data_IF_664415967670
#
_entry.id   IF_664415967670
#
_cell.length_a   1.000
_cell.length_b   1.000
_cell.length_c   1.000
_cell.angle_alpha   90.00
_cell.angle_beta   90.00
_cell.angle_gamma   90.00
#
_symmetry.space_group_name_H-M   'P 1'
#
loop_
_entity.id
_entity.type
_entity.pdbx_description
1 polymer ?
#
# COMPACT_ATOMS: atom_id res chain seq x y z
N UNK A 1 -15.92 2.24 18.80
CA UNK A 1 -14.91 2.29 17.41
C UNK A 1 -13.61 2.92 18.05
N UNK A 2 -12.23 2.56 18.06
CA UNK A 2 -10.60 2.77 18.47
C UNK A 2 -10.42 4.19 17.53
N UNK A 3 -10.63 3.45 16.19
CA UNK A 3 -10.22 3.89 15.17
C UNK A 3 -10.56 3.95 13.71
N UNK A 4 -10.36 4.30 12.84
CA UNK A 4 -10.98 4.00 11.45
C UNK A 4 -9.76 3.77 10.37
N UNK A 5 -9.30 3.07 9.84
CA UNK A 5 -8.76 2.55 8.85
C UNK A 5 -9.18 2.74 7.61
N UNK A 6 -8.45 3.36 6.55
CA UNK A 6 -8.57 3.81 5.12
C UNK A 6 -7.41 4.06 4.14
N UNK A 7 -7.41 3.79 3.06
CA UNK A 7 -6.34 3.67 2.10
C UNK A 7 -7.11 4.78 1.08
N UNK A 8 -5.95 5.93 1.13
CA UNK A 8 -6.02 6.85 0.06
C UNK A 8 -4.88 6.38 -0.76
N UNK A 9 -3.52 7.13 -1.44
CA UNK A 9 -2.69 7.11 -1.73
C UNK A 9 -1.81 5.56 -0.84
N UNK A 10 -1.81 5.40 0.47
CA UNK A 10 -1.05 4.66 1.55
C UNK A 10 -2.08 4.58 2.65
N UNK A 11 -1.69 3.62 3.01
CA UNK A 11 -2.81 3.35 4.25
C UNK A 11 -2.82 4.23 5.23
N UNK A 12 -3.61 4.53 6.37
CA UNK A 12 -3.77 5.56 6.85
C UNK A 12 -5.08 5.13 8.23
N UNK A 13 -4.38 5.59 9.45
CA UNK A 13 -5.46 5.23 10.57
C UNK A 13 -5.60 6.62 11.06
N UNK A 14 -7.06 6.73 10.98
CA UNK A 14 -7.82 8.01 11.92
C UNK A 14 -8.09 7.53 13.79
N UNK A 15 -7.27 8.08 14.25
CA UNK A 15 -7.84 8.00 15.39
C UNK A 15 -8.93 8.42 16.26
N UNK A 16 -9.52 7.39 16.56
CA UNK A 16 -11.13 7.87 17.47
C UNK A 16 -11.34 7.76 18.62
N UNK A 17 -9.82 7.73 19.88
CA UNK A 17 -9.76 7.11 21.27
C UNK A 17 -8.52 7.44 21.66
N UNK A 18 -8.54 7.75 22.65
CA UNK A 18 -7.07 8.30 23.25
C UNK A 18 -5.88 7.02 23.58
N UNK A 19 -6.48 6.33 23.34
CA UNK A 19 -5.59 4.85 23.38
C UNK A 19 -5.06 4.89 22.26
N UNK A 20 -5.42 5.27 21.01
CA UNK A 20 -4.90 5.09 19.28
C UNK A 20 -3.86 6.00 19.25
N UNK A 21 -4.54 7.41 19.92
CA UNK A 21 -3.08 8.67 20.22
C UNK A 21 -2.22 8.26 20.35
N UNK A 22 -2.52 8.00 21.87
CA UNK A 22 -1.32 7.12 22.34
C UNK A 22 -0.06 6.49 21.57
N UNK A 23 -0.54 5.88 21.04
CA UNK A 23 -0.16 4.76 19.70
C UNK A 23 0.46 5.00 18.60
N UNK A 24 -0.07 6.16 18.48
CA UNK A 24 0.51 6.56 17.03
C UNK A 24 1.63 7.62 17.26
N UNK A 25 1.65 8.55 19.08
CA UNK A 25 2.19 9.15 19.29
C UNK A 25 3.84 8.08 19.54
N UNK A 26 3.88 7.12 20.21
CA UNK A 26 4.67 6.06 20.50
C UNK A 26 5.50 5.65 19.43
N UNK A 27 4.88 5.42 18.57
CA UNK A 27 4.84 4.62 16.87
C UNK A 27 5.73 5.74 16.17
N UNK A 28 5.15 7.27 15.98
CA UNK A 28 5.88 8.12 15.46
C UNK A 28 7.04 8.62 16.25
N UNK A 29 7.64 8.09 17.24
CA UNK A 29 9.03 8.45 17.89
C UNK A 29 9.62 7.34 17.57
N UNK A 30 9.57 6.25 17.35
CA UNK A 30 10.18 5.11 17.59
C UNK A 30 10.54 4.69 15.88
N UNK A 31 9.21 4.67 15.21
CA UNK A 31 9.68 4.20 13.59
C UNK A 31 9.32 5.36 12.74
N UNK A 32 9.76 6.39 13.48
CA UNK A 32 10.39 7.95 12.24
C UNK A 32 8.77 7.78 11.54
N UNK A 33 7.60 7.86 11.78
CA UNK A 33 6.55 8.24 10.68
C UNK A 33 5.73 7.10 9.71
N UNK A 34 6.62 5.84 9.71
CA UNK A 34 6.79 4.77 9.15
C UNK A 34 5.34 4.10 8.91
N UNK A 35 4.28 3.78 8.10
CA UNK A 35 2.96 3.64 8.13
C UNK A 35 3.13 1.85 8.79
N UNK A 36 2.52 1.88 9.48
CA UNK A 36 1.49 0.58 10.10
C UNK A 36 0.43 0.10 9.79
N UNK A 37 -0.51 -1.21 9.89
CA UNK A 37 -1.94 -1.53 10.30
C UNK A 37 -1.39 -2.35 11.55
N UNK A 38 -2.66 -1.95 12.51
CA UNK A 38 -3.18 -2.50 13.87
C UNK A 38 -3.77 -3.84 13.24
N UNK A 39 -3.10 -4.82 13.78
CA UNK A 39 -2.83 -6.61 13.33
C UNK A 39 -4.78 -6.80 14.59
N UNK A 40 -3.83 -6.28 16.06
CA UNK A 40 -4.94 -7.30 16.93
C UNK A 40 -4.55 -6.59 18.06
N UNK A 41 -4.76 -6.55 19.29
CA UNK A 41 -4.40 -5.85 20.52
C UNK A 41 -5.47 -6.49 21.88
N UNK A 42 -5.27 -6.34 22.77
CA UNK A 42 -5.40 -7.19 24.15
C UNK A 42 -7.21 -6.72 24.25
N UNK A 43 -7.59 -7.10 25.33
CA UNK A 43 -8.67 -6.85 25.99
C UNK A 43 -8.99 -5.71 26.61
N UNK A 44 -7.97 -5.16 27.38
CA UNK A 44 -7.56 -4.17 28.13
C UNK A 44 -6.92 -3.01 27.06
N UNK A 45 -6.74 -2.93 25.56
CA UNK A 45 -6.86 -2.30 24.38
C UNK A 45 -5.93 -1.11 25.18
N UNK A 46 -4.41 -1.80 25.36
CA UNK A 46 -3.16 -1.40 26.12
C UNK A 46 -1.94 -1.95 25.35
N UNK A 47 -2.25 -2.81 24.88
CA UNK A 47 -1.12 -4.06 24.09
C UNK A 47 -1.13 -3.96 22.40
N UNK A 48 -1.36 -3.93 21.41
CA UNK A 48 -1.02 -3.88 19.86
C UNK A 48 -0.21 -4.35 19.24
N UNK A 49 -0.51 -5.78 18.76
CA UNK A 49 0.20 -5.85 17.75
C UNK A 49 0.20 -4.87 16.42
N UNK A 50 1.32 -4.15 16.01
CA UNK A 50 1.54 -3.83 14.60
C UNK A 50 2.08 -4.63 13.63
N UNK A 51 2.11 -4.03 12.24
CA UNK A 51 2.95 -4.69 11.27
C UNK A 51 3.11 -3.19 10.18
N UNK A 52 4.48 -2.81 10.35
CA UNK A 52 4.76 -2.06 9.35
C UNK A 52 4.10 -2.42 8.05
N UNK A 53 4.09 -1.60 7.56
CA UNK A 53 3.99 -1.11 5.68
C UNK A 53 5.32 -0.48 4.80
N UNK A 54 5.86 -1.14 3.96
CA UNK A 54 6.90 -0.41 2.84
C UNK A 54 6.69 -0.90 1.62
N UNK A 55 6.92 -0.02 0.77
CA UNK A 55 7.21 -0.51 -0.45
C UNK A 55 8.67 -1.67 -0.86
N UNK A 56 9.88 -1.46 0.11
CA UNK A 56 11.09 -2.40 -0.08
C UNK A 56 10.88 -3.38 0.96
N UNK A 57 10.03 -3.63 2.17
CA UNK A 57 9.89 -4.87 2.71
C UNK A 57 8.89 -5.37 2.72
N UNK A 58 8.47 -6.44 3.31
CA UNK A 58 6.83 -7.31 3.60
C UNK A 58 6.50 -6.68 5.33
N UNK A 59 7.37 -6.29 5.81
CA UNK A 59 7.01 -4.86 7.01
C UNK A 59 7.20 -5.94 8.18
N UNK A 60 7.47 -5.61 9.03
CA UNK A 60 7.83 -6.02 10.78
C UNK A 60 7.32 -6.00 11.76
N UNK A 61 7.02 -7.11 12.55
CA UNK A 61 5.94 -6.79 13.06
C UNK A 61 6.45 -6.33 14.95
N UNK A 62 5.59 -5.87 15.16
CA UNK A 62 6.21 -5.29 16.46
C UNK A 62 4.59 -5.27 17.69
N UNK A 63 4.86 -5.70 18.57
CA UNK A 63 4.61 -5.58 19.91
C UNK A 63 4.63 -3.77 20.80
N UNK A 64 3.40 -3.34 20.52
CA UNK A 64 3.63 -1.52 21.42
C UNK A 64 2.73 -2.14 22.47
N UNK A 65 3.18 -2.18 23.61
CA UNK A 65 2.40 -1.52 25.05
C UNK A 65 2.21 0.19 25.14
N UNK A 66 0.92 0.15 25.42
CA UNK A 66 0.58 2.08 26.06
C UNK A 66 0.97 2.42 27.11
N UNK A 67 1.05 1.48 28.15
CA UNK A 67 1.24 1.72 29.10
C UNK A 67 2.40 1.71 30.05
N UNK A 68 3.57 0.84 29.16
CA UNK A 68 4.71 0.64 29.39
C UNK A 68 5.72 1.65 28.12
N UNK A 69 5.22 2.12 27.48
CA UNK A 69 5.47 3.10 26.40
C UNK A 69 6.75 2.87 25.91
N UNK A 70 5.99 0.74 25.41
CA UNK A 70 7.20 0.59 24.77
C UNK A 70 7.06 -0.40 23.16
N UNK A 71 7.89 -0.36 22.53
CA UNK A 71 7.68 -1.28 21.35
C UNK A 71 8.56 -2.47 21.00
N UNK A 72 8.31 -3.45 21.17
CA UNK A 72 9.09 -4.74 21.27
C UNK A 72 9.12 -5.01 19.74
N UNK A 73 9.90 -5.50 19.07
CA UNK A 73 10.34 -5.86 17.67
C UNK A 73 10.07 -7.69 17.88
N UNK A 74 8.83 -8.05 17.22
CA UNK A 74 8.84 -9.53 17.42
C UNK A 74 9.33 -10.34 16.44
N UNK A 75 9.44 -9.81 14.86
CA UNK A 75 10.02 -10.50 13.49
C UNK A 75 11.16 -9.50 12.83
N UNK A 76 12.06 -10.00 12.44
CA UNK A 76 12.62 -9.26 11.29
C UNK A 76 11.84 -9.99 10.03
N UNK A 77 11.47 -8.69 9.45
CA UNK A 77 11.55 -9.04 7.49
C UNK A 77 12.96 -9.49 7.16
N UNK A 78 12.65 -10.65 7.09
CA UNK A 78 14.22 -11.66 6.62
C UNK A 78 14.21 -11.56 5.46
N UNK A 79 14.22 -10.31 4.60
CA UNK A 79 14.87 -10.02 3.59
C UNK A 79 15.85 -9.92 3.70
N UNK A 80 16.81 -11.10 2.99
CA UNK A 80 18.63 -11.50 2.60
C UNK A 80 18.48 -10.06 1.85
N UNK A 81 17.96 -9.40 1.18
CA UNK A 81 18.39 -7.74 0.05
C UNK A 81 18.35 -6.95 1.08
N UNK A 82 19.65 -6.03 0.88
CA UNK A 82 19.81 -4.83 1.14
C UNK A 82 18.50 -3.96 0.00
N UNK A 83 17.85 -3.32 1.25
CA UNK A 83 16.54 -2.36 0.87
C UNK A 83 17.04 -1.41 0.01
N UNK A 84 18.04 -1.31 -0.11
CA UNK A 84 18.47 0.32 -0.87
C UNK A 84 19.17 -0.27 -2.60
N UNK A 85 18.47 -1.65 -2.33
CA UNK A 85 18.57 -1.78 -3.92
C UNK A 85 16.65 -1.99 -4.69
N UNK A 86 15.90 -1.75 -3.58
CA UNK A 86 14.92 -1.73 -4.33
C UNK A 86 14.03 -0.27 -4.55
N UNK A 87 13.54 0.09 -5.38
CA UNK A 87 12.81 0.61 -6.33
C UNK A 87 11.38 1.35 -5.14
N UNK A 88 11.64 3.27 -5.26
CA UNK A 88 10.34 3.44 -4.46
C UNK A 88 8.92 2.95 -5.79
N UNK A 89 7.95 2.82 -5.31
CA UNK A 89 6.92 2.66 -5.81
C UNK A 89 5.95 3.92 -5.67
N UNK A 90 5.70 4.81 -6.62
CA UNK A 90 4.89 6.37 -6.68
C UNK A 90 3.42 5.94 -7.13
N UNK A 91 2.41 6.64 -5.86
CA UNK A 91 1.04 6.59 -6.23
C UNK A 91 1.09 7.88 -7.47
N UNK A 92 0.26 7.73 -8.38
CA UNK A 92 -0.45 7.95 -9.65
C UNK A 92 -1.51 8.31 -9.70
N UNK A 93 -2.22 9.29 -10.37
CA UNK A 93 -3.41 9.19 -11.21
C UNK A 93 -3.09 9.90 -12.72
N UNK A 94 -3.93 9.10 -13.35
CA UNK A 94 -4.68 9.94 -14.75
C UNK A 94 -6.00 9.56 -15.32
N UNK A 95 -5.95 9.74 -16.13
CA UNK A 95 -7.29 10.09 -17.20
C UNK A 95 -7.53 8.82 -18.08
N UNK A 96 -8.55 7.72 -17.93
CA UNK A 96 -8.37 6.77 -19.10
C UNK A 96 -9.28 8.09 -20.39
N UNK A 97 -9.45 6.97 -21.37
CA UNK A 97 -9.99 7.90 -22.18
C UNK A 97 -11.28 8.53 -22.32
N UNK A 98 -12.21 8.14 -21.56
CA UNK A 98 -13.50 8.35 -21.12
C UNK A 98 -13.66 9.73 -20.31
N UNK A 99 -12.57 10.13 -19.68
CA UNK A 99 -12.35 10.91 -18.70
C UNK A 99 -12.47 10.82 -17.48
N UNK A 100 -12.27 9.25 -17.45
CA UNK A 100 -12.48 8.92 -15.89
C UNK A 100 -11.21 8.88 -15.09
N UNK A 101 -11.07 9.50 -13.73
CA UNK A 101 -9.72 9.25 -13.12
C UNK A 101 -9.24 7.98 -12.70
N UNK A 102 -8.35 7.54 -12.71
CA UNK A 102 -7.62 6.31 -12.40
C UNK A 102 -6.44 6.09 -11.51
N UNK A 103 -6.39 5.54 -10.24
CA UNK A 103 -5.19 5.75 -9.72
C UNK A 103 -4.52 4.49 -9.44
N UNK A 104 -3.04 4.59 -9.82
CA UNK A 104 -2.18 3.23 -9.84
C UNK A 104 -0.84 3.96 -9.18
N UNK A 105 -0.10 2.63 -9.28
CA UNK A 105 1.32 2.92 -9.08
C UNK A 105 2.41 3.05 -9.71
N UNK A 106 3.18 3.57 -9.97
CA UNK A 106 4.33 3.45 -10.60
C UNK A 106 5.74 3.51 -10.12
N UNK A 107 6.41 2.44 -10.78
CA UNK A 107 7.60 1.71 -9.96
C UNK A 107 8.94 2.11 -11.85
N UNK A 108 9.89 2.66 -10.88
CA UNK A 108 10.78 3.58 -12.10
C UNK A 108 12.23 2.97 -11.16
N UNK A 109 13.14 2.30 -12.44
CA UNK A 109 14.44 1.85 -12.00
C UNK A 109 15.11 3.20 -11.66
N UNK A 110 15.86 2.38 -10.78
CA UNK A 110 17.00 3.18 -10.44
C UNK A 110 18.02 3.81 -10.96
N UNK A 111 18.00 3.03 -11.89
CA UNK A 111 19.07 3.46 -13.08
C UNK A 111 18.04 4.05 -13.90
N UNK A 112 19.09 5.67 -14.05
CA UNK A 112 18.10 6.59 -15.22
C UNK A 112 18.82 6.11 -16.80
N UNK A 113 17.38 6.28 -17.24
CA UNK A 113 17.25 6.60 -18.56
C UNK A 113 16.13 7.51 -18.80
N UNK A 114 16.50 7.61 -20.43
CA UNK A 114 15.47 8.69 -21.46
C UNK A 114 13.81 7.80 -21.16
N UNK A 115 14.04 6.68 -21.90
CA UNK A 115 13.00 5.84 -22.08
C UNK A 115 13.15 4.83 -21.68
N UNK A 116 12.04 3.79 -20.84
CA UNK A 116 12.29 2.31 -20.10
C UNK A 116 11.11 1.61 -20.90
N UNK A 117 11.28 0.41 -20.45
CA UNK A 117 10.43 -0.38 -21.25
C UNK A 117 9.51 -0.82 -20.24
N UNK A 118 7.99 -0.46 -20.61
CA UNK A 118 6.74 -0.37 -19.26
C UNK A 118 6.48 -1.43 -19.49
N UNK A 119 6.25 -2.52 -18.20
CA UNK A 119 5.40 -3.79 -18.42
C UNK A 119 4.20 -3.18 -17.25
N UNK A 120 2.88 -3.75 -17.35
CA UNK A 120 1.48 -3.30 -16.49
C UNK A 120 1.17 -4.29 -15.88
N UNK A 121 1.25 -4.27 -14.63
CA UNK A 121 0.74 -5.37 -14.07
C UNK A 121 -0.70 -5.40 -13.68
N UNK A 122 -1.56 -5.94 -14.05
CA UNK A 122 -3.42 -6.22 -14.42
C UNK A 122 -3.68 -6.83 -12.82
N UNK A 123 -4.58 -5.93 -12.53
CA UNK A 123 -5.21 -7.11 -11.33
C UNK A 123 -5.68 -8.14 -11.54
N UNK A 124 -5.41 -9.31 -10.65
CA UNK A 124 -5.77 -10.36 -10.62
C UNK A 124 -7.26 -10.52 -11.03
N UNK A 125 -8.39 -9.88 -9.85
CA UNK A 125 -10.06 -10.34 -9.99
C UNK A 125 -10.00 -8.49 -10.09
N UNK A 126 -11.58 -8.43 -10.53
CA UNK A 126 -12.34 -7.27 -11.20
C UNK A 126 -12.57 -6.10 -9.90
N UNK A 127 -12.53 -6.85 -8.48
CA UNK A 127 -12.68 -6.12 -7.49
C UNK A 127 -12.15 -5.59 -6.61
N UNK A 128 -10.76 -6.40 -6.39
CA UNK A 128 -9.38 -6.27 -6.09
C UNK A 128 -8.78 -4.42 -6.38
N UNK A 129 -8.06 -4.65 -5.47
CA UNK A 129 -7.43 -3.01 -5.45
C UNK A 129 -5.99 -3.22 -5.26
N UNK A 130 -4.62 -2.90 -6.14
CA UNK A 130 -3.34 -2.71 -5.71
C UNK A 130 -3.22 -1.78 -4.54
N UNK A 131 -2.19 -1.97 -3.69
CA UNK A 131 -2.07 -0.89 -2.64
C UNK A 131 -0.97 -0.88 -2.40
N UNK A 132 -0.42 0.10 -2.34
CA UNK A 132 0.81 0.86 -1.58
C UNK A 132 1.59 -0.26 -1.01
N UNK A 133 2.79 -0.66 -1.10
CA UNK A 133 3.02 -2.10 -0.42
C UNK A 133 4.36 -2.89 -1.10
N UNK A 134 5.21 -3.47 -0.36
CA UNK A 134 5.64 -4.18 -0.94
C UNK A 134 5.19 -5.52 -2.18
N UNK A 135 5.83 -5.68 -3.52
CA UNK A 135 5.62 -6.31 -4.31
C UNK A 135 6.76 -7.28 -5.16
N UNK A 136 7.00 -8.34 -4.41
CA UNK A 136 8.34 -9.07 -5.01
C UNK A 136 8.45 -8.95 -6.81
N UNK A 137 7.58 -9.17 -7.30
CA UNK A 137 7.92 -9.06 -9.34
C UNK A 137 7.69 -7.60 -9.47
N UNK A 138 7.26 -6.75 -8.61
CA UNK A 138 7.13 -5.15 -9.08
C UNK A 138 8.99 -4.95 -8.76
N UNK A 139 9.41 -5.45 -7.95
CA UNK A 139 10.67 -4.83 -7.41
C UNK A 139 11.60 -5.57 -8.12
N UNK A 140 11.20 -7.01 -8.71
CA UNK A 140 12.08 -7.82 -9.74
C UNK A 140 12.59 -7.30 -10.97
N UNK A 141 11.27 -6.69 -12.00
CA UNK A 141 10.91 -6.15 -13.08
C UNK A 141 12.02 -4.51 -12.83
N UNK A 142 11.50 -4.19 -11.51
CA UNK A 142 11.93 -2.61 -11.59
C UNK A 142 13.49 -2.79 -11.52
N UNK A 143 13.92 -3.44 -11.10
CA UNK A 143 15.90 -3.71 -10.46
C UNK A 143 16.09 -4.54 -11.83
N UNK A 144 15.93 -4.82 -13.05
CA UNK A 144 16.16 -4.87 -14.32
C UNK A 144 15.95 -4.07 -15.42
N UNK A 145 15.37 -2.65 -15.24
CA UNK A 145 15.44 -1.59 -15.89
C UNK A 145 13.98 -1.58 -16.47
N UNK A 146 12.96 -2.07 -15.82
CA UNK A 146 11.65 -1.84 -16.16
C UNK A 146 11.06 -1.16 -15.65
N UNK A 147 10.19 0.17 -16.16
CA UNK A 147 8.70 0.79 -15.21
C UNK A 147 8.04 -0.21 -15.13
N UNK A 148 7.29 -0.36 -14.12
CA UNK A 148 6.11 -0.87 -14.02
C UNK A 148 4.91 -0.13 -13.50
N UNK A 149 4.05 -0.50 -14.39
CA UNK A 149 3.07 0.29 -13.84
C UNK A 149 1.75 -1.06 -13.58
N UNK A 150 1.11 -0.63 -12.30
CA UNK A 150 -0.13 -1.20 -11.57
C UNK A 150 -1.18 -0.32 -11.68
N UNK A 151 -2.27 -0.49 -12.22
CA UNK A 151 -3.73 0.23 -12.02
C UNK A 151 -4.36 -0.42 -11.25
N UNK A 152 -5.44 0.83 -10.64
CA UNK A 152 -6.66 0.50 -9.87
C UNK A 152 -7.50 1.11 -10.88
N UNK A 153 -8.22 0.02 -11.83
CA UNK A 153 -9.02 0.00 -12.71
C UNK A 153 -10.72 0.33 -12.38
N UNK A 154 -11.61 0.67 -12.96
CA UNK A 154 -13.42 0.82 -13.01
C UNK A 154 -13.54 0.19 -12.13
N UNK A 155 -14.03 -0.08 -10.90
CA UNK A 155 -14.90 -1.60 -9.77
C UNK A 155 -13.73 -2.08 -8.71
N UNK A 156 -12.34 -1.41 -8.84
CA UNK A 156 -11.64 -1.62 -7.88
C UNK A 156 -12.40 -1.05 -6.95
N UNK A 157 -11.92 -1.99 -5.46
CA UNK A 157 -12.74 -1.77 -4.06
C UNK A 157 -11.53 -0.88 -3.61
N UNK A 158 -12.52 0.14 -2.31
CA UNK A 158 -11.63 1.21 -1.44
C UNK A 158 -11.60 2.62 -2.16
N UNK A 159 -12.59 2.96 -3.26
CA UNK A 159 -12.84 4.48 -4.43
C UNK A 159 -14.26 4.76 -4.14
N UNK A 160 -14.79 4.06 -2.80
CA UNK A 160 -15.88 4.40 -3.29
C UNK A 160 -17.25 3.51 -3.93
N UNK A 161 -18.47 3.32 -3.01
CA UNK A 161 -19.66 2.42 -3.64
C UNK A 161 -19.98 2.56 -5.20
N UNK A 162 -20.04 4.16 -6.30
CA UNK A 162 -19.73 4.41 -7.25
C UNK A 162 -19.05 4.11 -7.76
N UNK A 163 -17.65 4.26 -7.62
CA UNK A 163 -16.59 3.66 -8.24
C UNK A 163 -16.33 1.90 -8.65
N UNK A 164 -16.98 1.35 -7.43
CA UNK A 164 -17.05 -0.23 -7.89
C UNK A 164 -18.14 -0.51 -8.84
N UNK A 165 -19.76 0.24 -9.30
CA UNK A 165 -20.33 0.20 -9.53
C UNK A 165 -20.06 0.53 -11.09
N UNK A 166 -19.14 1.21 -10.90
CA UNK A 166 -18.26 1.65 -12.84
C UNK A 166 -17.79 0.35 -13.24
N UNK A 167 -17.53 -0.93 -12.25
CA UNK A 167 -16.94 -1.99 -13.15
C UNK A 167 -18.01 -3.28 -13.47
N UNK A 168 -19.22 -2.57 -12.67
CA UNK A 168 -20.59 -3.92 -13.07
C UNK A 168 -20.65 -3.94 -14.67
N UNK A 169 -21.02 -5.31 -15.11
CA UNK A 169 -20.90 -5.61 -16.49
C UNK A 169 -19.62 -5.09 -17.65
N UNK A 170 -18.68 -4.63 -16.90
CA UNK A 170 -17.49 -4.26 -17.75
C UNK A 170 -16.31 -5.02 -17.50
N UNK A 171 -16.32 -5.91 -16.88
CA UNK A 171 -15.17 -7.11 -16.69
C UNK A 171 -14.49 -7.35 -18.02
N UNK A 172 -15.08 -7.48 -19.28
CA UNK A 172 -14.36 -7.60 -20.39
C UNK A 172 -14.55 -6.64 -21.47
N UNK A 173 -14.42 -5.44 -21.21
CA UNK A 173 -14.94 -4.18 -21.51
C UNK A 173 -13.89 -2.79 -21.29
N UNK A 174 -14.78 -2.32 -20.91
CA UNK A 174 -13.79 -0.60 -20.03
C UNK A 174 -13.26 -1.37 -18.55
N UNK A 175 -13.12 -2.20 -18.09
CA UNK A 175 -12.21 -2.44 -17.24
C UNK A 175 -10.87 -3.05 -17.64
N UNK A 176 -10.45 -3.53 -19.18
CA UNK A 176 -9.82 -3.64 -19.83
C UNK A 176 -8.69 -2.75 -20.71
N UNK A 177 -9.92 -1.72 -21.03
CA UNK A 177 -9.59 -0.62 -21.34
C UNK A 177 -9.18 0.39 -20.87
N UNK A 178 -9.19 0.41 -19.52
CA UNK A 178 -8.47 1.18 -18.40
C UNK A 178 -7.05 0.79 -18.02
N UNK A 179 -6.93 -0.34 -18.38
CA UNK A 179 -5.35 -1.18 -18.29
C UNK A 179 -4.55 0.07 -19.79
N UNK A 180 -5.25 -0.68 -20.50
CA UNK A 180 -4.57 -0.24 -21.83
C UNK A 180 -4.63 1.00 -22.12
N UNK A 181 -4.96 2.37 -21.30
CA UNK A 181 -5.26 3.94 -21.49
C UNK A 181 -4.11 4.20 -21.14
#
# INVERSE_FOLDING_TARGET
>A
PLYAAYQTSKYEIQSLSKTIDSLQKLTALQLKNISYKIINFNREEDKFLIKTISDKNYGTYYLASIHDATLIKLSDDKNKYDSNLFCDVKPIKFNARDNLELNGYLTLPKIKAKNYPLVVIANSSPWTRVMWEYNQDVQFLANRGYAVLQVNQRGSSGYGKEFKKLGFKQITHKMQVDIAD
#
